data_IF_665319376381
#
_entry.id   IF_665319376381
#
_cell.length_a   1.000
_cell.length_b   1.000
_cell.length_c   1.000
_cell.angle_alpha   90.00
_cell.angle_beta   90.00
_cell.angle_gamma   90.00
#
_symmetry.space_group_name_H-M   'P 1'
#
loop_
_entity.id
_entity.type
_entity.pdbx_description
1 polymer ?
#
# COMPACT_ATOMS: atom_id res chain seq x y z
N UNK A 1 10.55 -5.19 0.88
CA UNK A 1 9.84 -4.19 1.90
C UNK A 1 10.75 -3.16 1.26
N UNK A 2 11.98 -3.10 0.74
CA UNK A 2 13.01 -1.67 0.55
C UNK A 2 12.33 -0.95 -0.39
N UNK A 3 11.20 -1.63 -1.41
CA UNK A 3 10.73 -0.41 -2.59
C UNK A 3 9.22 -0.27 -1.73
N UNK A 4 8.70 -0.70 -0.76
CA UNK A 4 7.41 0.12 0.11
C UNK A 4 8.08 1.01 0.63
N UNK A 5 9.22 0.99 1.60
CA UNK A 5 9.94 2.21 2.08
C UNK A 5 10.42 3.46 1.26
N UNK A 6 10.81 3.09 0.16
CA UNK A 6 11.53 3.92 -1.27
C UNK A 6 9.85 4.54 -1.66
N UNK A 7 9.16 3.96 -1.72
CA UNK A 7 7.82 4.73 -2.30
C UNK A 7 7.30 5.43 -1.70
N UNK A 8 7.28 5.25 -0.22
CA UNK A 8 7.05 5.97 0.94
C UNK A 8 7.29 7.69 0.75
N UNK A 9 9.06 7.17 0.83
CA UNK A 9 9.17 8.47 0.59
C UNK A 9 8.94 9.39 -0.33
N UNK A 10 9.28 8.92 -1.25
CA UNK A 10 8.70 9.69 -2.60
C UNK A 10 7.31 10.00 -2.43
N UNK A 11 6.85 9.84 -2.21
CA UNK A 11 5.01 9.97 -2.07
C UNK A 11 4.87 10.75 -1.07
N UNK A 12 5.41 10.97 0.20
CA UNK A 12 5.45 12.22 0.92
C UNK A 12 6.20 13.15 0.48
N UNK A 13 7.09 13.61 -0.62
CA UNK A 13 7.83 14.70 -1.30
C UNK A 13 6.67 14.97 -2.59
N UNK A 14 5.83 14.08 -2.90
CA UNK A 14 4.91 14.39 -4.38
C UNK A 14 3.33 14.79 -3.74
N UNK A 15 3.78 15.33 -2.49
CA UNK A 15 2.01 15.52 -2.13
C UNK A 15 0.58 15.24 -2.03
N UNK A 16 0.95 13.80 -1.80
CA UNK A 16 -0.17 13.02 -0.82
C UNK A 16 -0.47 13.54 0.57
N UNK A 17 -1.50 14.49 0.58
CA UNK A 17 -1.61 14.55 2.21
C UNK A 17 -2.02 13.43 3.07
N UNK A 18 -1.81 13.14 3.94
CA UNK A 18 -1.71 12.44 5.19
C UNK A 18 -3.25 13.02 5.27
N UNK A 19 -4.82 12.40 5.83
CA UNK A 19 -6.08 13.58 6.05
C UNK A 19 -5.28 13.58 7.37
N UNK A 20 -6.12 14.82 7.76
CA UNK A 20 -6.29 15.01 9.44
C UNK A 20 -6.74 14.00 10.41
N UNK A 21 -7.06 13.34 10.12
CA UNK A 21 -7.61 11.85 10.80
C UNK A 21 -7.41 11.34 10.90
N UNK A 22 -6.08 11.55 10.26
CA UNK A 22 -5.00 9.83 10.18
C UNK A 22 -3.85 9.61 11.35
N UNK A 23 -4.21 10.74 12.23
CA UNK A 23 -3.05 10.83 13.52
C UNK A 23 -3.56 10.33 14.62
N UNK A 24 -5.22 9.87 14.95
CA UNK A 24 -6.16 9.60 15.56
C UNK A 24 -6.90 8.35 15.29
N UNK A 25 -6.61 7.64 14.13
CA UNK A 25 -7.49 6.15 13.87
C UNK A 25 -6.57 5.09 13.54
N UNK A 26 -7.42 3.92 14.23
CA UNK A 26 -6.34 2.44 14.10
C UNK A 26 -7.08 2.00 12.45
N UNK A 27 -5.79 1.48 11.79
CA UNK A 27 -6.57 0.58 10.44
C UNK A 27 -7.60 0.03 10.28
N UNK A 28 -8.44 -0.15 11.05
CA UNK A 28 -9.52 -1.35 11.02
C UNK A 28 -10.20 -1.60 12.10
N UNK A 29 -11.41 -2.40 12.06
CA UNK A 29 -11.89 -3.17 13.03
C UNK A 29 -11.12 -4.57 14.12
N UNK A 30 -9.82 -4.53 12.64
CA UNK A 30 -9.13 -5.98 13.19
C UNK A 30 -7.89 -5.38 14.06
N UNK A 31 -7.55 -3.78 14.20
CA UNK A 31 -6.58 -3.44 14.72
C UNK A 31 -7.22 -3.26 16.12
N UNK A 32 -6.32 -3.18 16.92
CA UNK A 32 -6.97 -3.41 18.81
C UNK A 32 -6.25 -1.63 18.84
N UNK A 33 -4.59 -0.84 18.74
CA UNK A 33 -4.30 -0.10 18.27
C UNK A 33 -3.94 0.66 17.35
N UNK A 34 -3.93 2.14 17.30
CA UNK A 34 -3.04 2.76 16.13
C UNK A 34 -2.08 2.85 15.74
N UNK A 35 -1.95 3.00 14.13
CA UNK A 35 -0.16 2.37 14.03
C UNK A 35 0.49 3.42 14.81
N UNK A 36 1.95 2.68 15.02
CA UNK A 36 3.20 2.82 15.79
C UNK A 36 3.28 4.13 14.76
N UNK A 37 4.25 3.95 13.45
CA UNK A 37 4.73 4.98 12.79
C UNK A 37 3.89 6.05 12.63
N UNK A 38 3.99 7.35 12.53
CA UNK A 38 3.80 8.79 12.29
C UNK A 38 3.71 8.83 10.52
N UNK A 39 4.45 8.30 10.03
CA UNK A 39 4.27 7.78 8.60
C UNK A 39 3.52 6.70 7.75
N UNK A 40 2.80 6.40 8.39
CA UNK A 40 1.97 4.73 8.33
C UNK A 40 1.24 5.26 6.72
N UNK A 41 0.54 6.70 7.01
CA UNK A 41 -0.20 6.57 5.40
C UNK A 41 0.28 6.16 4.28
N UNK A 42 1.59 7.08 3.98
CA UNK A 42 2.49 7.01 3.14
C UNK A 42 2.87 5.05 2.96
N UNK A 43 3.39 4.72 3.99
CA UNK A 43 3.85 3.64 3.68
C UNK A 43 2.10 2.63 3.32
N UNK A 44 1.10 2.79 3.59
CA UNK A 44 -0.12 2.27 3.13
C UNK A 44 -0.38 2.85 1.52
N UNK A 45 -0.35 3.72 1.17
CA UNK A 45 -0.10 4.09 -0.06
C UNK A 45 0.83 2.82 -0.81
N UNK A 46 2.39 3.60 -0.33
CA UNK A 46 3.11 2.77 -1.31
C UNK A 46 2.88 1.17 -1.66
N UNK A 47 1.99 0.51 -0.44
CA UNK A 47 1.83 -0.90 -0.36
C UNK A 47 0.32 -1.34 -1.18
N UNK A 48 -0.84 -0.01 -1.08
CA UNK A 48 -1.28 -0.01 -2.16
C UNK A 48 -0.81 -0.41 -3.80
N UNK A 49 0.10 0.15 -4.07
CA UNK A 49 0.70 0.37 -5.59
C UNK A 49 1.15 -0.69 -6.03
N UNK A 50 1.67 -1.61 -5.12
CA UNK A 50 2.83 -2.84 -5.17
C UNK A 50 1.82 -3.79 -5.07
N UNK A 51 1.01 -3.82 -4.65
CA UNK A 51 -0.76 -4.83 -4.86
C UNK A 51 -1.48 -4.61 -5.90
N UNK A 52 -1.49 -3.70 -6.06
CA UNK A 52 -2.37 -3.21 -7.67
C UNK A 52 -1.68 -3.95 -8.96
N UNK A 53 0.02 -3.50 -9.05
CA UNK A 53 0.87 -4.05 -9.83
C UNK A 53 0.35 -5.46 -9.71
N UNK A 54 1.02 -5.99 -8.91
CA UNK A 54 0.77 -7.69 -8.75
C UNK A 54 -0.38 -8.33 -9.13
N UNK A 55 -1.65 -7.91 -8.25
CA UNK A 55 -2.72 -8.33 -9.22
C UNK A 55 -3.58 -7.98 -9.87
N UNK A 56 -3.08 -6.89 -10.43
CA UNK A 56 -4.02 -6.19 -11.98
C UNK A 56 -5.17 -5.29 -11.25
N UNK A 57 -6.49 -5.61 -11.99
CA UNK A 57 -7.34 -4.94 -11.06
C UNK A 57 -7.85 -5.24 -10.04
N UNK A 58 -8.17 -4.75 -8.96
CA UNK A 58 -8.48 -4.88 -7.70
C UNK A 58 -9.74 -3.56 -6.89
N UNK A 59 -10.65 -4.46 -6.62
CA UNK A 59 -11.25 -3.32 -5.27
C UNK A 59 -11.07 -2.74 -4.50
N UNK A 60 -11.70 -2.06 -3.66
CA UNK A 60 -12.00 -1.33 -2.31
C UNK A 60 -12.07 -2.88 -1.19
N UNK A 61 -13.08 -3.37 -1.85
CA UNK A 61 -13.16 -4.89 -1.00
C UNK A 61 -12.23 -5.91 -0.77
N UNK A 62 -11.53 -5.64 -1.90
CA UNK A 62 -10.45 -6.99 -1.96
C UNK A 62 -9.18 -6.81 -1.19
N UNK A 63 -8.88 -4.94 -1.27
CA UNK A 63 -7.65 -4.51 -0.73
C UNK A 63 -7.87 -4.23 0.62
N UNK A 64 -9.58 -4.23 1.48
CA UNK A 64 -9.66 -4.27 2.59
C UNK A 64 -9.74 -6.05 3.02
N UNK A 65 -10.07 -6.86 2.35
CA UNK A 65 -9.45 -8.15 3.06
C UNK A 65 -8.24 -8.55 3.22
N UNK A 66 -7.53 -8.31 2.08
CA UNK A 66 -5.92 -8.19 1.92
C UNK A 66 -5.12 -7.77 3.18
N UNK A 67 -5.69 -6.27 3.58
CA UNK A 67 -5.02 -5.69 5.08
C UNK A 67 -5.84 -6.28 6.23
N UNK A 68 -7.06 -6.78 6.03
CA UNK A 68 -7.12 -7.24 7.66
C UNK A 68 -6.38 -8.37 8.01
N UNK A 69 -6.91 -8.85 9.16
CA UNK A 69 -6.47 -9.87 10.25
C UNK A 69 -7.55 -10.35 11.15
N UNK A 70 -7.45 -11.12 12.07
CA UNK A 70 -8.17 -12.08 12.54
C UNK A 70 -8.05 -10.94 13.95
N UNK A 71 -9.84 -11.30 14.14
CA UNK A 71 -9.82 -10.80 15.85
C UNK A 71 -10.03 -11.67 16.00
N UNK A 72 -10.23 -11.36 17.88
CA UNK A 72 -10.93 -12.20 18.91
C UNK A 72 -12.30 -11.07 19.19
N UNK A 73 -13.24 -11.51 18.83
CA UNK A 73 -14.39 -11.13 19.43
C UNK A 73 -15.00 -11.43 20.86
N UNK A 74 -14.22 -12.53 21.36
CA UNK A 74 -14.73 -13.26 22.64
C UNK A 74 -13.15 -13.42 23.59
N UNK A 75 -13.51 -13.56 24.94
CA UNK A 75 -12.18 -13.78 25.74
C UNK A 75 -11.84 -15.38 25.48
N UNK A 76 -13.19 -16.10 25.01
CA UNK A 76 -12.38 -17.37 25.03
C UNK A 76 -12.84 -18.00 23.28
N UNK A 77 -12.75 -16.86 22.03
CA UNK A 77 -13.35 -17.23 21.04
C UNK A 77 -12.38 -17.63 20.24
N UNK A 78 -12.09 -18.04 19.16
CA UNK A 78 -11.22 -17.84 18.24
C UNK A 78 -11.08 -16.74 17.16
N UNK A 79 -10.09 -16.45 16.83
CA UNK A 79 -9.60 -15.24 15.91
C UNK A 79 -10.58 -15.75 14.89
N UNK A 80 -11.52 -14.65 14.25
CA UNK A 80 -12.10 -14.13 13.11
C UNK A 80 -11.59 -13.37 12.49
N UNK A 81 -11.69 -13.27 11.26
CA UNK A 81 -11.26 -12.61 10.35
C UNK A 81 -12.36 -11.08 10.42
N UNK A 82 -11.66 -10.18 10.22
CA UNK A 82 -12.02 -9.00 10.14
C UNK A 82 -11.59 -8.34 9.09
N UNK A 83 -12.31 -6.96 8.59
CA UNK A 83 -11.71 -6.76 7.19
C UNK A 83 -10.65 -5.38 7.98
N UNK A 84 -10.09 -4.60 6.83
CA UNK A 84 -9.46 -3.40 7.33
C UNK A 84 -10.40 -2.20 7.37
N UNK A 85 -10.02 -0.97 7.53
CA UNK A 85 -10.64 0.32 7.03
C UNK A 85 -11.21 0.37 5.41
N UNK A 86 -12.47 0.65 5.24
CA UNK A 86 -12.55 0.53 3.37
C UNK A 86 -12.38 2.12 3.40
N UNK A 87 -12.47 3.13 4.52
CA UNK A 87 -12.87 5.04 4.29
C UNK A 87 -11.06 4.81 4.01
N UNK A 88 -10.09 4.53 4.70
CA UNK A 88 -8.16 4.55 4.79
C UNK A 88 -8.02 4.24 3.09
N UNK A 89 -8.78 3.19 2.36
CA UNK A 89 -8.16 2.39 1.20
C UNK A 89 -8.81 3.33 0.06
N UNK A 90 -10.12 3.67 0.60
CA UNK A 90 -10.86 4.71 -0.73
C UNK A 90 -9.97 6.60 -0.38
N UNK A 91 -9.61 6.56 -0.09
CA UNK A 91 -8.93 7.77 0.54
C UNK A 91 -7.47 7.73 -0.41
N UNK A 92 -6.47 6.65 -0.02
CA UNK A 92 -5.34 6.12 -0.69
C UNK A 92 -5.83 6.28 -1.76
N UNK A 93 -6.44 5.84 -2.31
CA UNK A 93 -6.79 5.27 -3.62
C UNK A 93 -6.79 6.59 -4.69
N UNK A 94 -7.74 7.35 -4.19
CA UNK A 94 -8.10 8.99 -4.38
C UNK A 94 -6.83 9.33 -4.45
N UNK A 95 -6.20 9.48 -3.77
CA UNK A 95 -4.99 10.29 -3.66
C UNK A 95 -3.79 10.11 -4.83
N UNK A 96 -3.89 8.63 -5.03
CA UNK A 96 -3.23 7.95 -5.76
C UNK A 96 -3.62 8.04 -7.12
N UNK A 97 -4.70 8.31 -7.54
CA UNK A 97 -5.60 8.57 -8.98
C UNK A 97 -5.29 10.02 -9.03
N UNK A 98 -5.21 10.88 -8.04
CA UNK A 98 -4.81 12.73 -8.66
C UNK A 98 -3.38 12.34 -9.22
N UNK A 99 -2.50 11.84 -8.78
CA UNK A 99 -1.37 11.64 -8.96
C UNK A 99 -1.04 11.05 -10.44
N UNK A 100 -2.14 10.68 -10.78
CA UNK A 100 -2.08 9.73 -12.09
C UNK A 100 -1.41 8.52 -12.19
N UNK A 101 -1.07 8.03 -10.84
CA UNK A 101 -0.71 6.22 -10.76
C UNK A 101 -1.91 5.09 -10.89
N UNK A 102 -2.63 5.19 -10.67
CA UNK A 102 -4.02 4.85 -10.90
C UNK A 102 -4.58 4.70 -11.43
N UNK A 103 -5.57 4.26 -12.29
CA UNK A 103 -6.78 4.71 -13.01
C UNK A 103 -8.37 3.75 -12.31
N UNK A 104 -9.40 4.02 -12.48
CA UNK A 104 -10.36 3.22 -12.32
C UNK A 104 -10.98 2.49 -13.84
N UNK A 105 -10.81 1.33 -13.37
CA UNK A 105 -11.97 0.36 -14.55
C UNK A 105 -13.38 -0.04 -14.35
N UNK A 106 -14.00 0.17 -15.10
CA UNK A 106 -15.35 0.06 -14.79
C UNK A 106 -15.51 -1.32 -14.47
N UNK A 107 -16.45 -1.73 -13.66
CA UNK A 107 -16.88 -2.75 -12.86
C UNK A 107 -15.05 -3.96 -12.24
N UNK A 108 -14.40 -3.34 -12.73
CA UNK A 108 -13.23 -4.22 -12.11
C UNK A 108 -12.26 -3.63 -11.21
N UNK A 109 -12.86 -2.37 -10.52
CA UNK A 109 -11.70 -1.63 -9.47
C UNK A 109 -10.36 -0.86 -10.09
N UNK A 110 -9.42 -0.54 -9.66
CA UNK A 110 -8.58 -0.05 -9.59
C UNK A 110 -7.13 -0.23 -10.65
N UNK A 111 -6.54 -0.28 -11.51
CA UNK A 111 -5.35 -0.52 -12.13
C UNK A 111 -4.16 0.46 -11.98
N UNK A 112 -3.05 0.15 -12.51
CA UNK A 112 -1.93 0.93 -12.34
C UNK A 112 -1.99 1.81 -13.89
N UNK A 113 -1.93 2.84 -13.73
CA UNK A 113 -1.80 3.84 -15.01
C UNK A 113 -0.28 3.59 -15.70
N UNK A 114 -0.03 3.11 -16.90
CA UNK A 114 1.46 3.39 -17.43
C UNK A 114 2.37 3.92 -16.71
N UNK A 115 1.98 5.62 -15.99
CA UNK A 115 3.17 6.27 -15.49
C UNK A 115 3.12 5.36 -13.84
N UNK A 116 2.61 4.84 -13.30
CA UNK A 116 2.57 3.96 -12.30
C UNK A 116 3.41 3.07 -12.28
N UNK A 117 3.03 2.10 -13.59
CA UNK A 117 4.11 1.25 -13.99
C UNK A 117 5.77 1.46 -14.28
N UNK A 118 6.07 2.63 -14.79
CA UNK A 118 6.72 3.04 -14.99
C UNK A 118 7.83 3.56 -14.02
N UNK A 119 7.15 4.11 -13.35
CA UNK A 119 7.81 4.80 -11.45
C UNK A 119 8.22 2.74 -10.74
N UNK A 120 7.59 2.58 -10.79
CA UNK A 120 7.74 1.35 -10.18
C UNK A 120 8.52 0.54 -10.76
N UNK A 121 8.89 0.54 -11.63
CA UNK A 121 9.85 -0.38 -12.69
C UNK A 121 11.15 0.17 -12.40
N UNK A 122 11.14 1.36 -12.65
CA UNK A 122 11.84 2.51 -12.90
C UNK A 122 12.92 2.02 -10.87
N UNK A 123 12.10 2.32 -9.97
CA UNK A 123 12.60 2.37 -8.31
C UNK A 123 12.24 0.58 -8.29
N UNK A 124 12.31 -0.74 -8.59
CA UNK A 124 12.80 -1.62 -8.51
C UNK A 124 14.10 -1.48 -9.04
N UNK A 125 14.41 -1.10 -10.47
CA UNK A 125 15.77 -1.23 -10.55
C UNK A 125 16.96 -0.88 -9.91
N UNK A 126 16.25 0.71 -9.60
CA UNK A 126 17.43 1.41 -8.47
C UNK A 126 17.69 0.28 -7.70
N UNK A 127 16.82 0.00 -6.97
CA UNK A 127 17.21 -0.91 -5.29
C UNK A 127 17.69 -2.04 -5.91
N UNK A 128 17.19 -3.14 -6.71
CA UNK A 128 18.07 -4.09 -7.46
C UNK A 128 19.81 -3.78 -7.77
N UNK A 129 19.98 -2.56 -8.24
CA UNK A 129 21.36 -2.22 -8.78
C UNK A 129 22.44 -1.55 -7.51
N UNK A 130 21.95 -0.91 -6.02
CA UNK A 130 21.94 -0.89 -4.97
C UNK A 130 22.50 -2.07 -3.96
N UNK A 131 21.76 -3.30 -4.14
CA UNK A 131 21.78 -4.39 -3.81
C UNK A 131 22.69 -4.70 -4.43
N UNK A 132 23.12 -5.19 -6.08
CA UNK A 132 24.35 -5.81 -6.47
C UNK A 132 25.11 -4.93 -6.13
N UNK A 133 25.37 -3.77 -5.68
CA UNK A 133 26.90 -3.20 -5.41
C UNK A 133 27.13 -3.80 -3.79
N UNK A 134 26.12 -3.54 -3.13
CA UNK A 134 26.27 -4.60 -1.77
C UNK A 134 26.66 -6.04 -1.78
N UNK A 135 26.17 -6.40 -2.79
CA UNK A 135 26.22 -8.50 -3.18
C UNK A 135 26.43 -8.83 -4.38
N UNK A 136 27.57 -8.51 -4.65
CA UNK A 136 28.09 -8.84 -6.14
C UNK A 136 27.52 -9.92 -6.64
N UNK A 137 26.95 -11.12 -6.06
CA UNK A 137 26.39 -12.59 -6.42
C UNK A 137 24.73 -12.18 -6.84
N UNK A 138 24.25 -11.28 -6.52
CA UNK A 138 22.64 -10.67 -6.98
C UNK A 138 22.88 -10.18 -8.46
N UNK A 139 23.85 -9.88 -9.05
CA UNK A 139 24.16 -10.11 -10.28
C UNK A 139 23.66 -10.45 -11.60
N UNK A 140 23.44 -11.71 -11.12
CA UNK A 140 22.76 -12.78 -11.85
C UNK A 140 21.25 -12.99 -12.04
N UNK A 141 20.94 -11.62 -11.66
CA UNK A 141 18.97 -11.47 -11.24
C UNK A 141 19.04 -10.14 -12.06
N UNK A 142 20.09 -9.76 -12.91
CA UNK A 142 19.90 -8.13 -13.55
C UNK A 142 19.50 -8.44 -14.51
#
# INVERSE_FOLDING_TARGET
>A
NDLISKLAEVLKTEDIPAPSWSLFVKTGAHADKPPQKSDWWHTRCASILRKIYFHGPISVNELRTMYGDGKRNMYYGARHHKDASGAIIRNAMHGLEKLGYVEKVEKKGRVLSRQGMQKLDKMSTEILNEMIQKTPKLKIYS
#
